data_IF_839271692685
#
_entry.id   IF_839271692685
#
_cell.length_a   1.000
_cell.length_b   1.000
_cell.length_c   1.000
_cell.angle_alpha   90.00
_cell.angle_beta   90.00
_cell.angle_gamma   90.00
#
_symmetry.space_group_name_H-M   'P 1'
#
loop_
_entity.id
_entity.type
_entity.pdbx_description
1 polymer ?
#
# COMPACT_ATOMS: atom_id res chain seq x y z
N UNK A 1 -17.31 8.82 -16.75
CA UNK A 1 -17.68 8.92 -15.86
C UNK A 1 -15.95 9.37 -14.91
N UNK A 2 -16.22 10.51 -14.35
CA UNK A 2 -15.38 11.32 -13.86
C UNK A 2 -15.46 10.51 -12.32
N UNK A 3 -14.40 9.62 -12.10
CA UNK A 3 -13.83 9.32 -10.48
C UNK A 3 -12.86 10.20 -9.95
N UNK A 4 -13.14 10.76 -8.68
CA UNK A 4 -11.51 11.74 -8.20
C UNK A 4 -11.42 10.24 -7.24
N UNK A 5 -10.27 10.53 -6.54
CA UNK A 5 -9.90 9.65 -5.73
C UNK A 5 -8.45 10.73 -4.53
N UNK A 6 -8.99 10.62 -3.53
CA UNK A 6 -8.07 12.12 -2.81
C UNK A 6 -7.51 10.72 -1.57
N UNK A 7 -6.28 11.22 -1.45
CA UNK A 7 -5.80 10.72 -0.67
C UNK A 7 -5.16 11.62 0.49
N UNK A 8 -5.36 10.69 1.74
CA UNK A 8 -4.55 12.19 2.55
C UNK A 8 -4.12 10.97 3.56
N UNK A 9 -2.48 11.56 3.72
CA UNK A 9 -1.47 11.23 4.87
C UNK A 9 -2.20 11.07 6.07
N UNK A 10 -2.46 10.03 7.27
CA UNK A 10 -2.79 10.12 8.59
C UNK A 10 -1.36 10.32 8.74
N UNK A 11 -0.65 8.80 9.16
CA UNK A 11 0.78 9.00 9.84
C UNK A 11 1.85 8.65 8.86
N UNK A 12 3.13 8.45 9.43
CA UNK A 12 4.43 8.27 8.72
C UNK A 12 5.04 7.92 9.76
N UNK A 13 5.72 6.51 9.71
CA UNK A 13 6.46 5.92 10.69
C UNK A 13 7.61 5.16 10.15
N UNK A 14 8.81 5.62 10.70
CA UNK A 14 10.10 4.97 10.25
C UNK A 14 10.06 3.92 11.20
N UNK A 15 10.09 2.52 10.12
CA UNK A 15 10.82 0.89 11.01
C UNK A 15 11.96 0.83 11.35
N UNK A 16 12.37 1.35 9.98
CA UNK A 16 14.10 0.89 10.10
C UNK A 16 14.49 2.32 8.83
N UNK A 17 16.26 2.20 8.92
CA UNK A 17 16.64 3.14 7.63
C UNK A 17 16.20 2.77 6.23
N UNK A 18 15.45 1.67 5.75
CA UNK A 18 15.12 1.62 4.83
C UNK A 18 13.51 0.94 4.31
N UNK A 19 13.16 1.16 5.48
CA UNK A 19 11.84 0.83 5.78
C UNK A 19 10.88 1.66 6.20
N UNK A 20 9.26 2.11 5.84
CA UNK A 20 8.64 3.00 6.21
C UNK A 20 7.28 2.34 6.90
N UNK A 21 6.42 2.54 7.63
CA UNK A 21 4.85 2.25 7.64
C UNK A 21 3.67 3.62 7.36
N UNK A 22 3.25 3.78 6.47
CA UNK A 22 2.05 4.77 6.13
C UNK A 22 0.94 4.73 6.13
N UNK A 23 0.02 5.40 7.10
CA UNK A 23 -1.21 5.24 7.03
C UNK A 23 -1.87 5.92 6.43
N UNK A 24 -3.08 6.00 5.17
CA UNK A 24 -3.69 6.88 4.49
C UNK A 24 -4.86 6.72 4.77
N UNK A 25 -6.13 7.79 4.52
CA UNK A 25 -7.12 7.66 3.93
C UNK A 25 -7.10 7.71 2.77
N UNK A 26 -8.34 7.16 2.11
CA UNK A 26 -8.62 7.06 0.60
C UNK A 26 -10.04 7.17 0.61
N UNK A 27 -10.69 8.37 -0.11
CA UNK A 27 -11.78 8.86 -0.65
C UNK A 27 -11.94 8.90 -1.90
N UNK A 28 -12.94 8.35 -2.18
CA UNK A 28 -13.78 8.47 -3.83
C UNK A 28 -14.66 8.89 -4.10
N UNK A 29 -14.18 9.96 -4.66
CA UNK A 29 -15.51 11.09 -5.45
C UNK A 29 -16.10 10.25 -6.67
N UNK A 30 -17.50 10.71 -7.05
CA UNK A 30 -18.28 10.60 -8.48
C UNK A 30 -19.22 11.55 -8.92
N UNK A 31 -18.63 12.65 -9.59
CA UNK A 31 -18.84 14.12 -9.30
C UNK A 31 -19.27 14.60 -8.34
N UNK A 32 -18.55 15.11 -7.47
CA UNK A 32 -18.35 15.40 -5.92
C UNK A 32 -19.21 15.17 -4.88
N UNK A 33 -19.63 13.89 -5.18
CA UNK A 33 -20.51 13.04 -4.32
C UNK A 33 -19.23 12.23 -3.77
N UNK A 34 -19.13 12.08 -2.44
CA UNK A 34 -18.63 10.70 -2.56
C UNK A 34 -18.99 9.63 -1.95
N UNK A 35 -18.47 8.90 -2.34
CA UNK A 35 -18.96 6.93 -2.77
C UNK A 35 -18.50 6.49 -1.68
N UNK A 36 -17.26 6.79 -1.42
CA UNK A 36 -16.52 5.23 -0.31
C UNK A 36 -15.34 5.88 0.37
N UNK A 37 -14.91 5.65 1.47
CA UNK A 37 -14.17 6.15 2.00
C UNK A 37 -13.16 4.63 3.04
N UNK A 38 -11.72 4.74 2.70
CA UNK A 38 -11.27 3.40 3.01
C UNK A 38 -9.91 3.60 3.83
N UNK A 39 -9.36 3.21 4.95
CA UNK A 39 -8.11 3.41 5.28
C UNK A 39 -7.45 2.31 4.87
N UNK A 40 -5.79 2.46 4.26
CA UNK A 40 -4.81 1.53 4.39
C UNK A 40 -4.01 2.10 4.66
N UNK A 41 -2.85 0.66 5.21
CA UNK A 41 -1.26 0.44 5.95
C UNK A 41 -0.88 0.26 4.45
N UNK A 42 0.78 1.20 4.65
CA UNK A 42 1.44 1.15 3.53
C UNK A 42 2.62 0.80 4.06
N UNK A 43 3.74 -0.29 3.49
CA UNK A 43 4.85 -1.30 4.00
C UNK A 43 5.57 -0.35 2.89
N UNK A 44 6.71 0.64 2.77
CA UNK A 44 7.06 1.16 1.85
C UNK A 44 9.06 0.44 2.53
N UNK A 45 9.39 0.34 1.28
CA UNK A 45 10.79 -0.15 1.23
C UNK A 45 11.77 0.94 0.41
N UNK A 46 12.81 1.73 0.85
CA UNK A 46 13.06 2.65 0.42
C UNK A 46 14.77 2.36 0.16
N UNK A 47 15.72 3.16 -0.81
CA UNK A 47 17.17 3.48 -0.67
C UNK A 47 16.94 5.01 -1.22
N UNK A 48 18.50 5.33 -0.83
CA UNK A 48 18.73 6.90 -1.87
C UNK A 48 20.19 6.54 -2.66
N UNK A 49 20.04 6.58 -3.67
CA UNK A 49 21.00 6.71 -4.93
C UNK A 49 21.97 8.00 -4.48
N UNK A 50 23.06 7.59 -4.94
CA UNK A 50 23.78 8.91 -4.74
C UNK A 50 23.55 9.69 -6.03
N UNK A 51 23.56 11.33 -6.11
CA UNK A 51 23.23 12.50 -6.56
C UNK A 51 24.29 13.84 -7.10
N UNK A 52 24.34 14.00 -7.92
CA UNK A 52 25.50 14.78 -8.09
C UNK A 52 24.67 16.09 -8.42
N UNK A 53 24.34 17.17 -7.43
CA UNK A 53 23.97 18.28 -7.36
C UNK A 53 24.74 19.60 -8.64
N UNK A 54 24.05 19.37 -9.70
CA UNK A 54 23.99 20.47 -10.94
C UNK A 54 23.34 21.56 -10.88
N UNK A 55 23.59 23.12 -9.51
CA UNK A 55 22.87 23.78 -9.39
C UNK A 55 22.63 24.84 -10.15
N UNK A 56 22.51 24.41 -11.73
CA UNK A 56 21.75 24.78 -13.30
C UNK A 56 20.25 24.76 -13.02
N UNK A 57 20.11 23.22 -12.40
CA UNK A 57 18.71 23.09 -12.35
C UNK A 57 18.51 22.31 -11.21
N UNK A 58 18.11 22.51 -10.23
CA UNK A 58 17.28 21.06 -9.28
C UNK A 58 16.54 20.49 -9.76
N UNK A 59 16.98 19.09 -9.41
CA UNK A 59 16.69 17.86 -10.05
C UNK A 59 14.96 17.87 -9.47
N UNK A 60 13.89 17.03 -10.23
CA UNK A 60 12.36 16.70 -9.38
C UNK A 60 12.76 15.52 -8.13
N UNK A 61 14.08 14.93 -8.07
CA UNK A 61 13.94 14.21 -7.13
C UNK A 61 15.43 13.95 -6.89
N UNK A 62 15.83 15.63 -6.05
CA UNK A 62 16.92 16.14 -5.20
C UNK A 62 17.81 14.89 -4.38
N UNK A 63 16.83 14.04 -4.13
CA UNK A 63 17.95 13.17 -2.88
C UNK A 63 18.27 11.85 -3.46
N UNK A 64 17.75 11.60 -4.49
CA UNK A 64 18.01 9.84 -4.88
C UNK A 64 16.82 9.13 -4.76
N UNK A 65 15.66 9.57 -3.75
CA UNK A 65 14.75 8.81 -2.98
C UNK A 65 14.25 7.67 -4.33
N UNK A 66 14.56 6.92 -3.90
CA UNK A 66 13.79 5.36 -4.74
C UNK A 66 12.95 4.46 -3.55
N UNK A 67 11.96 4.00 -3.85
CA UNK A 67 10.78 3.40 -3.62
C UNK A 67 11.59 1.69 -4.09
N UNK A 68 11.95 0.70 -3.54
CA UNK A 68 12.14 -0.40 -3.55
C UNK A 68 11.53 -1.53 -3.55
N UNK A 69 10.30 -0.86 -2.78
CA UNK A 69 9.15 -2.10 -2.33
C UNK A 69 7.90 -1.47 -1.72
N UNK A 70 6.94 -1.83 -2.34
CA UNK A 70 5.49 -1.20 -1.18
C UNK A 70 4.90 -2.43 -1.80
N UNK A 71 3.93 -2.26 -0.26
CA UNK A 71 2.78 -3.17 0.16
C UNK A 71 1.63 -2.76 0.68
N UNK A 72 0.35 -2.73 0.20
CA UNK A 72 -0.52 -2.06 0.77
C UNK A 72 -1.50 -2.98 1.22
N UNK A 73 -2.05 -2.68 2.18
CA UNK A 73 -3.27 -3.52 3.14
C UNK A 73 -4.34 -2.42 3.86
N UNK A 74 -5.50 -2.68 2.89
CA UNK A 74 -6.69 -1.99 3.66
C UNK A 74 -7.12 -2.44 5.05
N UNK A 75 -6.78 -1.91 6.07
CA UNK A 75 -7.44 -2.01 7.42
C UNK A 75 -8.14 -1.47 8.11
N UNK A 76 -9.09 -0.20 7.38
CA UNK A 76 -10.98 -0.46 7.81
C UNK A 76 -11.85 0.23 6.34
N UNK A 77 -13.05 0.54 6.54
CA UNK A 77 -13.65 0.88 5.60
C UNK A 77 -14.61 1.52 6.44
N UNK A 78 -14.47 3.00 6.62
CA UNK A 78 -15.22 3.85 6.57
C UNK A 78 -16.68 4.14 6.53
N UNK A 79 -16.41 4.14 4.92
CA UNK A 79 -17.79 4.52 3.83
C UNK A 79 -17.60 3.53 2.71
N UNK A 80 -18.75 2.42 2.72
CA UNK A 80 -18.56 1.18 1.69
C UNK A 80 -19.16 2.21 0.56
N UNK A 81 -18.85 1.06 -0.68
CA UNK A 81 -19.44 1.22 -1.89
C UNK A 81 -21.25 1.16 -1.86
N UNK A 82 -22.07 2.22 -2.36
CA UNK A 82 -23.35 2.04 -3.06
C UNK A 82 -23.33 0.38 -3.56
N UNK A 83 -24.17 -0.73 -3.06
CA UNK A 83 -24.28 -2.05 -3.56
C UNK A 83 -24.30 -2.10 -5.43
N UNK A 84 -25.25 -0.89 -6.05
CA UNK A 84 -25.02 -0.58 -7.07
C UNK A 84 -24.07 -0.60 -8.38
N UNK A 85 -23.14 -0.14 -7.33
CA UNK A 85 -21.37 0.53 -8.03
C UNK A 85 -20.21 -0.71 -7.31
N UNK A 86 -20.66 -1.73 -6.51
CA UNK A 86 -19.58 -2.64 -6.42
C UNK A 86 -19.52 -3.29 -7.50
N UNK A 87 -18.37 -3.94 -7.67
CA UNK A 87 -17.74 -4.95 -8.52
C UNK A 87 -18.88 -6.32 -8.65
N UNK A 88 -19.50 -6.93 -9.23
CA UNK A 88 -20.18 -8.02 -8.75
C UNK A 88 -19.30 -9.08 -9.02
N UNK A 89 -18.53 -9.64 -7.86
CA UNK A 89 -17.74 -11.33 -7.95
C UNK A 89 -18.14 -12.03 -8.95
N UNK A 90 -18.06 -11.97 -10.32
CA UNK A 90 -17.93 -12.82 -11.00
C UNK A 90 -16.80 -14.21 -10.38
N UNK A 91 -16.04 -13.99 -9.80
CA UNK A 91 -15.37 -15.14 -9.71
C UNK A 91 -13.89 -15.16 -10.61
N UNK A 92 -13.76 -14.39 -11.24
CA UNK A 92 -12.71 -13.88 -11.69
C UNK A 92 -11.50 -13.91 -10.80
N UNK A 93 -10.82 -14.83 -10.37
CA UNK A 93 -9.70 -14.83 -9.30
C UNK A 93 -8.49 -14.09 -9.83
N UNK A 94 -7.93 -13.17 -9.13
CA UNK A 94 -6.95 -12.34 -9.25
C UNK A 94 -5.39 -12.34 -10.30
N UNK A 95 -4.91 -12.39 -11.10
CA UNK A 95 -3.71 -12.56 -11.72
C UNK A 95 -2.81 -12.54 -10.74
N UNK A 96 -2.51 -11.47 -10.07
CA UNK A 96 -1.37 -11.65 -8.42
C UNK A 96 -0.94 -13.08 -8.55
N UNK A 97 -0.69 -13.58 -8.86
CA UNK A 97 0.13 -15.14 -8.16
C UNK A 97 1.08 -14.70 -7.04
N UNK A 98 0.05 -15.04 -5.90
CA UNK A 98 1.08 -15.53 -4.94
C UNK A 98 2.18 -16.17 -4.87
N UNK A 99 3.23 -16.19 -5.13
CA UNK A 99 4.25 -16.84 -4.50
C UNK A 99 4.56 -16.79 -3.45
N UNK A 100 4.26 -18.30 -2.74
CA UNK A 100 4.41 -18.47 -1.60
C UNK A 100 6.12 -19.54 -1.34
N UNK A 101 6.77 -17.82 -0.61
CA UNK A 101 8.32 -18.52 -0.94
C UNK A 101 8.17 -19.67 0.71
N UNK A 102 8.53 -20.43 0.24
CA UNK A 102 8.28 -21.51 1.53
C UNK A 102 9.68 -21.01 2.60
N UNK A 103 8.90 -20.52 3.43
CA UNK A 103 10.13 -20.13 4.44
C UNK A 103 10.99 -21.59 5.19
N UNK A 104 12.21 -21.78 4.85
CA UNK A 104 12.72 -23.09 5.12
C UNK A 104 12.76 -23.30 6.76
N UNK A 105 12.43 -21.91 7.76
CA UNK A 105 12.60 -21.92 9.19
C UNK A 105 11.30 -22.73 9.77
N UNK A 106 10.35 -22.69 8.98
CA UNK A 106 8.56 -23.02 9.64
C UNK A 106 8.19 -24.36 9.69
N UNK A 107 9.63 -25.72 9.61
CA UNK A 107 9.48 -26.45 9.58
C UNK A 107 9.97 -27.62 11.16
N UNK A 108 10.27 -26.38 12.40
CA UNK A 108 10.51 -26.91 13.36
C UNK A 108 9.50 -26.91 14.37
N UNK A 109 8.20 -26.25 13.70
CA UNK A 109 6.93 -26.14 15.04
C UNK A 109 5.79 -27.20 14.32
N UNK A 110 5.86 -28.58 13.91
CA UNK A 110 4.99 -29.58 14.68
C UNK A 110 5.49 -30.36 15.68
N UNK A 111 4.03 -30.19 16.77
CA UNK A 111 3.70 -31.13 16.97
C UNK A 111 4.14 -31.23 18.78
N UNK A 112 3.37 -30.36 19.33
CA UNK A 112 3.28 -31.01 20.83
C UNK A 112 1.98 -31.35 20.84
N UNK A 113 1.69 -33.20 20.94
CA UNK A 113 0.40 -33.46 21.30
C UNK A 113 -0.43 -33.27 22.57
N UNK A 114 -1.51 -32.75 23.23
CA UNK A 114 -1.89 -32.55 24.36
C UNK A 114 -2.50 -34.73 24.91
N UNK A 115 -1.77 -34.72 25.91
CA UNK A 115 -2.23 -35.94 26.59
C UNK A 115 -3.60 -35.34 27.83
#
# INVERSE_FOLDING_TARGET
>A
MNLTRKISIINIALISKTQANIEISAQLFNKEKLESEKRYRIIMTFEFEPIEIDTKSVPLNPTGFIVTGCDVTEIAILKDLDEKNKVKDDGVKSRIIHTEKKDPHMSQYKDVKEQ
#
